data_IF_618378083312
#
_entry.id   IF_618378083312
#
_cell.length_a   1.000
_cell.length_b   1.000
_cell.length_c   1.000
_cell.angle_alpha   90.00
_cell.angle_beta   90.00
_cell.angle_gamma   90.00
#
_symmetry.space_group_name_H-M   'P 1'
#
loop_
_entity.id
_entity.type
_entity.pdbx_description
1 polymer ?
#
# COMPACT_ATOMS: atom_id res chain seq x y z
N UNK A 1 -7.94 -18.77 13.26
CA UNK A 1 -7.41 -17.65 12.09
C UNK A 1 -8.03 -17.16 11.62
N UNK A 2 -7.52 -15.86 12.06
CA UNK A 2 -8.45 -13.99 10.77
C UNK A 2 -8.07 -14.07 9.98
N UNK A 3 -8.98 -14.06 8.56
CA UNK A 3 -8.60 -14.68 7.22
C UNK A 3 -8.12 -13.69 6.84
N UNK A 4 -8.10 -12.10 7.39
CA UNK A 4 -7.86 -11.08 6.85
C UNK A 4 -5.67 -10.87 7.39
N UNK A 5 -5.89 -11.55 8.82
CA UNK A 5 -3.97 -11.55 9.01
C UNK A 5 -3.62 -12.52 7.75
N UNK A 6 -4.05 -14.02 7.05
CA UNK A 6 -3.12 -14.42 6.50
C UNK A 6 -2.60 -14.38 4.88
N UNK A 7 -4.20 -13.35 4.85
CA UNK A 7 -4.14 -11.94 3.25
C UNK A 7 -2.79 -11.14 3.32
N UNK A 8 -2.98 -10.16 4.67
CA UNK A 8 -1.95 -9.32 4.63
C UNK A 8 -0.35 -10.19 5.10
N UNK A 9 0.03 -10.79 5.90
CA UNK A 9 1.14 -11.64 5.81
C UNK A 9 1.19 -12.38 4.21
N UNK A 10 0.96 -12.79 3.62
CA UNK A 10 0.88 -13.01 2.12
C UNK A 10 1.30 -11.68 1.12
N UNK A 11 0.41 -11.23 1.24
CA UNK A 11 0.97 -9.96 0.04
C UNK A 11 1.89 -8.51 0.97
N UNK A 12 2.75 -9.18 1.71
CA UNK A 12 3.80 -8.57 2.62
C UNK A 12 4.22 -7.31 3.10
N UNK A 13 2.50 -7.74 3.98
CA UNK A 13 2.31 -6.52 5.47
C UNK A 13 3.07 -7.02 6.77
N UNK A 14 3.71 -6.35 7.30
CA UNK A 14 4.47 -6.91 8.67
C UNK A 14 3.22 -6.42 9.56
N UNK A 15 3.07 -7.39 10.62
CA UNK A 15 2.19 -7.34 11.96
C UNK A 15 2.77 -6.45 12.61
N UNK A 16 2.32 -5.09 13.21
CA UNK A 16 2.62 -4.65 14.56
C UNK A 16 2.96 -5.30 15.85
N UNK A 17 3.97 -4.82 16.60
CA UNK A 17 4.77 -5.56 17.72
C UNK A 17 3.34 -5.43 18.82
N UNK A 18 2.64 -6.27 19.17
CA UNK A 18 1.52 -5.86 19.61
C UNK A 18 0.16 -6.65 19.36
N UNK A 19 -0.37 -6.88 18.32
CA UNK A 19 -0.87 -7.11 17.70
C UNK A 19 -1.47 -8.55 18.14
N UNK A 20 -0.53 -9.28 19.04
CA UNK A 20 -1.12 -10.64 19.63
C UNK A 20 -1.07 -10.63 21.01
N UNK A 21 -1.07 -9.35 21.56
CA UNK A 21 -1.65 -9.24 23.08
C UNK A 21 -2.80 -8.54 23.15
N UNK A 22 -3.39 -8.04 22.60
CA UNK A 22 -4.64 -7.39 22.47
C UNK A 22 -5.96 -7.81 21.95
N UNK A 23 -6.53 -8.81 22.40
CA UNK A 23 -7.46 -9.90 21.93
C UNK A 23 -8.97 -8.58 21.34
N UNK A 24 -8.90 -7.45 21.71
CA UNK A 24 -9.77 -6.41 21.52
C UNK A 24 -9.51 -5.19 20.96
N UNK A 25 -8.19 -4.88 20.97
CA UNK A 25 -7.85 -4.12 19.67
C UNK A 25 -7.62 -4.11 18.34
N UNK A 26 -8.00 -2.87 17.90
CA UNK A 26 -7.22 -2.99 16.22
C UNK A 26 -6.27 -3.59 15.93
N UNK A 27 -6.07 -4.29 14.91
CA UNK A 27 -5.08 -4.94 14.42
C UNK A 27 -4.28 -4.27 13.23
N UNK A 28 -3.10 -3.62 13.31
CA UNK A 28 -2.49 -2.83 12.72
C UNK A 28 -1.43 -3.85 11.57
N UNK A 29 -1.65 -3.84 10.15
CA UNK A 29 -0.62 -4.15 9.33
C UNK A 29 0.41 -3.20 8.77
N UNK A 30 1.40 -3.29 8.07
CA UNK A 30 2.35 -2.22 7.77
C UNK A 30 3.46 -2.43 6.89
N UNK A 31 2.75 -2.24 5.63
CA UNK A 31 3.85 -2.49 4.59
C UNK A 31 4.44 -1.26 3.78
N UNK A 32 6.13 -1.53 4.01
CA UNK A 32 6.46 -0.22 3.44
C UNK A 32 6.92 -0.52 2.02
N UNK A 33 6.81 0.52 1.09
CA UNK A 33 7.73 0.26 0.06
C UNK A 33 8.49 1.39 -0.85
N UNK A 34 9.31 1.14 -1.39
CA UNK A 34 10.07 2.65 -1.44
C UNK A 34 9.64 3.47 -2.13
N UNK A 35 8.96 3.12 -2.52
CA UNK A 35 8.16 3.96 -3.74
C UNK A 35 6.81 4.82 -3.33
N UNK A 36 6.14 4.07 -2.31
CA UNK A 36 4.81 4.65 -2.15
C UNK A 36 4.97 4.65 -0.33
N UNK A 37 6.22 4.43 0.39
CA UNK A 37 6.03 4.94 1.50
C UNK A 37 5.33 3.84 2.62
N UNK A 38 5.16 4.26 3.49
CA UNK A 38 4.12 3.32 4.47
C UNK A 38 2.56 3.28 4.19
N UNK A 39 2.09 1.74 3.91
CA UNK A 39 0.84 1.85 3.59
C UNK A 39 0.26 0.51 4.95
N UNK A 40 -0.73 1.52 5.76
CA UNK A 40 -1.14 1.08 7.03
C UNK A 40 -2.79 0.18 6.99
N UNK A 41 -2.69 -1.08 7.33
CA UNK A 41 -4.34 -1.73 7.19
C UNK A 41 -4.66 -1.56 8.79
N UNK A 42 -5.57 -1.14 9.02
CA UNK A 42 -5.88 -1.85 10.35
C UNK A 42 -7.81 -2.42 9.79
N UNK A 43 -7.42 -3.51 11.18
CA UNK A 43 -8.57 -4.21 11.27
C UNK A 43 -9.64 -4.30 12.70
N UNK A 44 -10.31 -3.70 12.35
CA UNK A 44 -11.17 -3.40 13.43
C UNK A 44 -12.19 -4.99 14.20
N UNK A 45 -11.81 -5.22 15.54
CA UNK A 45 -12.64 -6.52 15.66
C UNK A 45 -13.80 -6.67 15.33
N UNK A 46 -14.80 -5.56 15.30
CA UNK A 46 -16.10 -5.19 15.87
C UNK A 46 -16.50 -4.98 14.19
N UNK A 47 -15.77 -4.61 13.09
CA UNK A 47 -15.88 -4.24 12.12
C UNK A 47 -15.95 -5.39 10.66
N UNK A 48 -16.61 -5.58 10.35
CA UNK A 48 -16.21 -6.74 9.16
C UNK A 48 -15.51 -5.84 7.92
N UNK A 49 -14.40 -5.09 8.23
CA UNK A 49 -13.54 -5.15 7.05
C UNK A 49 -12.00 -4.11 7.50
N UNK A 50 -11.47 -3.94 6.92
CA UNK A 50 -10.05 -3.28 6.51
C UNK A 50 -9.92 -1.77 6.56
N UNK A 51 -9.93 -1.04 7.66
CA UNK A 51 -9.23 0.51 7.02
C UNK A 51 -7.88 0.14 6.48
N UNK A 52 -8.04 0.98 5.11
CA UNK A 52 -6.49 1.03 4.26
C UNK A 52 -5.81 2.76 4.47
N UNK A 53 -4.82 3.36 5.61
CA UNK A 53 -4.51 4.46 5.19
C UNK A 53 -3.20 4.68 4.39
N UNK A 54 -2.96 5.54 3.10
CA UNK A 54 -2.24 4.96 1.83
C UNK A 54 -1.99 6.56 1.92
N UNK A 55 -0.85 7.22 1.91
CA UNK A 55 -0.89 8.48 1.47
C UNK A 55 -1.47 10.29 1.95
N UNK A 56 -1.79 9.41 2.92
CA UNK A 56 -2.59 10.85 4.31
C UNK A 56 -3.92 10.24 3.58
N UNK A 57 -4.74 9.52 2.93
CA UNK A 57 -5.96 9.28 2.32
C UNK A 57 -6.11 7.60 3.01
N UNK A 58 -7.97 7.81 3.69
CA UNK A 58 -8.23 6.94 4.62
C UNK A 58 -9.53 6.16 3.38
N UNK A 59 -8.82 4.94 3.18
CA UNK A 59 -9.81 3.87 2.22
C UNK A 59 -10.12 2.84 3.14
N UNK A 60 -12.05 2.49 3.74
CA UNK A 60 -12.72 1.37 3.88
C UNK A 60 -12.89 0.32 2.71
N UNK A 61 -12.62 -0.95 3.13
CA UNK A 61 -12.53 -2.22 2.54
C UNK A 61 -13.63 -3.02 3.16
N UNK A 62 -14.31 -4.26 2.67
CA UNK A 62 -14.95 -4.65 2.71
C UNK A 62 -14.90 -6.40 2.26
N UNK A 63 -13.91 -5.97 0.99
CA UNK A 63 -14.17 -7.15 0.35
C UNK A 63 -12.42 -7.02 -0.52
N UNK A 64 -11.86 -8.45 -0.45
CA UNK A 64 -10.55 -8.37 -1.00
C UNK A 64 -10.64 -8.20 -2.23
N UNK A 65 -10.95 -8.60 -2.94
CA UNK A 65 -11.01 -8.18 -4.50
C UNK A 65 -10.53 -6.51 -4.32
N UNK A 66 -11.31 -5.69 -3.87
CA UNK A 66 -11.50 -4.28 -4.10
C UNK A 66 -9.58 -3.85 -3.62
N UNK A 67 -9.51 -4.31 -2.25
CA UNK A 67 -7.90 -4.42 -1.32
C UNK A 67 -6.88 -4.87 -2.59
N UNK A 68 -6.97 -5.64 -3.41
CA UNK A 68 -5.70 -6.15 -4.06
C UNK A 68 -6.45 -4.85 -5.71
N UNK A 69 -7.03 -4.71 -6.13
CA UNK A 69 -7.43 -3.55 -7.26
C UNK A 69 -6.88 -2.52 -7.13
N UNK A 70 -6.84 -2.13 -5.33
CA UNK A 70 -6.78 -0.64 -4.77
C UNK A 70 -4.93 -0.32 -5.16
N UNK A 71 -4.95 -1.97 -4.06
CA UNK A 71 -3.19 -1.91 -4.58
C UNK A 71 -2.55 -2.30 -5.36
N UNK A 72 -3.15 -2.45 -6.12
CA UNK A 72 -2.62 -2.51 -7.96
C UNK A 72 -2.33 -1.62 -8.85
N UNK A 73 -3.45 -0.56 -8.46
CA UNK A 73 -4.07 0.60 -8.94
C UNK A 73 -2.80 1.44 -8.69
N UNK A 74 -2.40 1.87 -6.72
CA UNK A 74 -1.73 2.80 -6.59
C UNK A 74 -0.29 2.28 -6.92
N UNK A 75 0.21 0.94 -7.21
CA UNK A 75 1.59 0.66 -8.07
C UNK A 75 1.82 1.28 -9.35
N UNK A 76 0.42 1.00 -10.42
CA UNK A 76 0.22 1.42 -11.64
C UNK A 76 0.46 3.05 -12.05
N UNK A 77 -0.41 4.01 -11.15
CA UNK A 77 -0.41 4.87 -11.19
C UNK A 77 1.23 6.03 -10.78
N UNK A 78 1.74 5.11 -10.49
CA UNK A 78 3.45 6.14 -10.19
C UNK A 78 4.59 5.45 -11.31
N UNK A 79 3.95 4.18 -11.15
CA UNK A 79 5.04 3.63 -12.85
C UNK A 79 4.50 4.33 -14.21
N UNK A 80 3.65 5.24 -13.89
CA UNK A 80 3.05 6.41 -15.07
C UNK A 80 4.04 7.76 -14.84
N UNK A 81 4.04 8.42 -13.57
CA UNK A 81 4.10 9.10 -13.18
C UNK A 81 6.17 9.30 -13.38
N UNK A 82 6.77 7.99 -13.17
CA UNK A 82 8.24 7.46 -13.43
C UNK A 82 8.21 7.90 -14.75
N UNK A 83 7.62 7.00 -15.32
CA UNK A 83 7.25 6.92 -16.76
C UNK A 83 8.07 8.61 -17.18
N UNK A 84 6.98 9.14 -16.93
CA UNK A 84 7.07 10.77 -17.77
C UNK A 84 8.57 11.49 -17.02
N UNK A 85 8.19 11.27 -15.77
CA UNK A 85 9.90 12.02 -15.33
C UNK A 85 11.08 11.37 -16.10
N UNK A 86 11.26 10.00 -16.42
CA UNK A 86 12.43 9.48 -17.31
C UNK A 86 12.45 9.79 -18.90
N UNK A 87 10.98 10.30 -19.23
CA UNK A 87 10.79 11.04 -20.69
C UNK A 87 11.46 12.14 -20.24
N UNK A 88 11.22 12.74 -19.79
CA UNK A 88 12.06 14.19 -19.41
C UNK A 88 13.65 13.91 -19.20
N UNK A 89 14.03 13.44 -18.62
CA UNK A 89 15.34 13.47 -18.09
C UNK A 89 16.39 13.01 -19.52
N UNK A 90 15.64 12.06 -20.19
CA UNK A 90 16.39 11.56 -21.37
C UNK A 90 16.03 12.72 -22.63
N UNK A 91 14.92 13.37 -22.78
CA UNK A 91 15.11 14.52 -23.77
C UNK A 91 16.23 15.69 -23.20
N UNK A 92 16.04 16.16 -22.06
CA UNK A 92 17.11 17.06 -21.42
C UNK A 92 18.71 16.24 -21.69
N UNK A 93 18.94 15.24 -21.70
CA UNK A 93 20.38 14.63 -21.99
C UNK A 93 20.53 14.87 -23.52
N UNK A 94 19.65 14.33 -24.22
CA UNK A 94 19.55 14.61 -25.37
C UNK A 94 19.88 15.84 -26.13
N UNK A 95 19.24 16.67 -25.73
CA UNK A 95 19.07 18.20 -26.14
C UNK A 95 20.69 18.92 -25.24
N UNK A 96 21.82 18.28 -25.03
CA UNK A 96 22.69 18.04 -24.25
C UNK A 96 24.15 17.62 -25.21
N UNK A 97 23.71 17.12 -25.69
CA UNK A 97 24.77 16.04 -26.89
C UNK A 97 24.32 16.40 -28.14
N UNK A 98 23.66 17.43 -28.36
CA UNK A 98 22.91 18.08 -30.11
C UNK A 98 24.29 19.44 -29.92
N UNK A 99 25.08 19.68 -29.02
CA UNK A 99 26.01 20.67 -28.90
C UNK A 99 27.87 20.28 -28.92
#
# INVERSE_FOLDING_TARGET
MSMFRSYFLKNGFYAKKGNEKASNTEKVYIKHTSEIGGIYAVVKSDRKGVKIIAEGNEFFFNNFDKIDSFLNRLQQTKNDFMRILRRKDISQKLRMLDI
#
